data_IF_836327708350
#
_entry.id   IF_836327708350
#
_cell.length_a   1.000
_cell.length_b   1.000
_cell.length_c   1.000
_cell.angle_alpha   90.00
_cell.angle_beta   90.00
_cell.angle_gamma   90.00
#
_symmetry.space_group_name_H-M   'P 1'
#
loop_
_entity.id
_entity.type
_entity.pdbx_description
1 polymer ?
#
# COMPACT_ATOMS: atom_id res chain seq x y z
N UNK A 1 -38.51 16.13 21.95
CA UNK A 1 -37.08 15.29 21.91
C UNK A 1 -37.39 14.98 19.99
N UNK A 2 -36.45 15.67 19.34
CA UNK A 2 -35.71 16.29 19.07
C UNK A 2 -34.26 15.14 20.17
N UNK A 3 -34.21 14.40 19.15
CA UNK A 3 -32.62 13.95 17.91
C UNK A 3 -33.15 12.63 17.13
N UNK A 4 -33.14 13.54 15.94
CA UNK A 4 -32.92 12.69 14.85
C UNK A 4 -31.19 13.07 14.40
N UNK A 5 -30.83 11.85 14.85
CA UNK A 5 -29.21 11.18 14.62
C UNK A 5 -29.38 11.72 13.26
N UNK A 6 -28.13 12.62 13.44
CA UNK A 6 -27.33 13.22 11.69
C UNK A 6 -27.28 12.78 10.93
N UNK A 7 -27.60 12.19 9.87
CA UNK A 7 -27.21 11.29 8.73
C UNK A 7 -25.71 11.21 8.31
N UNK A 8 -24.89 9.98 8.85
CA UNK A 8 -24.01 10.17 8.02
C UNK A 8 -23.28 11.11 7.12
N UNK A 9 -21.58 11.51 7.19
CA UNK A 9 -20.90 12.41 6.89
C UNK A 9 -20.81 11.24 5.31
N UNK A 10 -21.59 11.73 4.39
CA UNK A 10 -21.43 11.77 2.81
C UNK A 10 -20.04 11.34 2.54
N UNK A 11 -19.00 10.46 2.50
CA UNK A 11 -17.48 10.44 2.26
C UNK A 11 -17.23 11.54 1.09
N UNK A 12 -18.02 11.24 -0.27
CA UNK A 12 -18.23 11.80 -1.46
C UNK A 12 -18.49 12.98 -1.56
N UNK A 13 -18.83 13.70 -0.83
CA UNK A 13 -19.55 15.38 -0.62
C UNK A 13 -17.91 15.80 -0.19
N UNK A 14 -17.03 15.35 0.04
CA UNK A 14 -15.69 15.84 0.49
C UNK A 14 -14.71 16.14 -1.04
N UNK A 15 -15.40 15.19 -2.20
CA UNK A 15 -14.59 14.72 -3.07
C UNK A 15 -14.29 16.28 -4.48
N UNK A 16 -13.42 16.95 -4.50
CA UNK A 16 -14.02 17.93 -5.78
C UNK A 16 -13.71 17.04 -7.25
N UNK A 17 -13.35 15.86 -7.49
CA UNK A 17 -13.73 15.44 -8.93
C UNK A 17 -13.30 14.19 -7.74
N UNK A 18 -13.70 13.02 -9.26
CA UNK A 18 -13.44 11.52 -9.23
C UNK A 18 -13.33 11.21 -10.35
N UNK A 19 -12.71 10.04 -10.55
CA UNK A 19 -12.28 9.31 -11.84
C UNK A 19 -12.04 8.04 -11.95
N UNK A 20 -13.07 7.31 -12.78
CA UNK A 20 -12.65 5.81 -12.95
C UNK A 20 -11.63 5.48 -13.97
N UNK A 21 -10.66 5.07 -13.65
CA UNK A 21 -9.17 4.53 -14.15
C UNK A 21 -9.01 3.81 -15.05
N UNK A 22 -8.73 3.57 -16.30
CA UNK A 22 -8.05 2.91 -16.92
C UNK A 22 -6.65 2.64 -17.13
N UNK A 23 -5.94 0.96 -16.50
CA UNK A 23 -4.92 0.12 -16.48
C UNK A 23 -4.48 -0.05 -17.85
N UNK A 24 -3.91 0.53 -18.88
CA UNK A 24 -3.05 -0.47 -19.85
C UNK A 24 -1.82 -1.39 -19.51
N UNK A 25 -1.36 -1.52 -18.05
CA UNK A 25 -1.12 -2.58 -17.50
C UNK A 25 -1.71 -3.85 -16.72
N UNK A 26 -3.33 -3.11 -16.54
CA UNK A 26 -4.02 -4.39 -15.88
C UNK A 26 -5.85 -3.96 -15.89
N UNK A 27 -5.84 -3.96 -17.47
CA UNK A 27 -7.50 -3.37 -17.55
C UNK A 27 -8.31 -4.42 -16.90
N UNK A 28 -7.62 -5.26 -16.45
CA UNK A 28 -9.46 -5.99 -16.16
C UNK A 28 -9.22 -5.20 -14.44
N UNK A 29 -8.16 -4.73 -13.73
CA UNK A 29 -8.91 -4.01 -12.60
C UNK A 29 -9.62 -3.12 -12.89
N UNK A 30 -10.23 -2.77 -11.87
CA UNK A 30 -11.24 -1.50 -11.51
C UNK A 30 -10.68 -0.72 -10.44
N UNK A 31 -10.09 0.76 -11.00
CA UNK A 31 -9.57 1.71 -10.04
C UNK A 31 -10.60 2.85 -10.52
N UNK A 32 -10.72 3.88 -9.36
CA UNK A 32 -11.46 4.56 -8.67
C UNK A 32 -10.48 5.35 -8.05
N UNK A 33 -10.32 6.94 -8.90
CA UNK A 33 -9.42 8.01 -7.56
C UNK A 33 -10.66 8.96 -7.88
N UNK A 34 -9.85 9.67 -6.24
CA UNK A 34 -11.24 10.63 -5.84
C UNK A 34 -9.81 11.74 -5.83
N UNK A 35 -9.83 13.27 -5.96
CA UNK A 35 -9.47 14.22 -5.16
C UNK A 35 -10.39 14.86 -4.09
N UNK A 36 -9.65 15.30 -3.33
CA UNK A 36 -10.54 15.78 -1.86
C UNK A 36 -10.53 17.08 -1.81
N UNK A 37 -11.43 18.12 -1.33
CA UNK A 37 -11.59 19.44 -1.08
C UNK A 37 -9.76 19.44 -0.99
N UNK A 38 -8.93 19.13 0.30
CA UNK A 38 -8.13 19.57 0.35
C UNK A 38 -6.49 19.18 -0.22
N UNK A 39 -7.27 19.15 -1.56
CA UNK A 39 -5.94 18.06 -2.53
C UNK A 39 -4.82 16.84 -2.51
N UNK A 40 -5.43 16.36 -1.76
CA UNK A 40 -4.98 14.91 -1.50
C UNK A 40 -6.00 13.86 -2.17
N UNK A 41 -5.30 12.61 -2.70
CA UNK A 41 -5.69 12.03 -3.81
C UNK A 41 -5.97 10.93 -3.06
N UNK A 42 -7.02 9.76 -2.62
CA UNK A 42 -8.04 8.82 -2.45
C UNK A 42 -8.01 7.62 -3.80
N UNK A 43 -7.59 6.98 -3.68
CA UNK A 43 -7.54 6.01 -4.60
C UNK A 43 -8.02 4.30 -3.97
N UNK A 44 -8.68 3.86 -5.19
CA UNK A 44 -9.69 2.51 -4.31
C UNK A 44 -9.42 1.48 -5.85
N UNK A 45 -8.55 0.10 -5.57
CA UNK A 45 -8.96 -0.92 -6.73
C UNK A 45 -9.29 -1.95 -6.38
N UNK A 46 -9.74 -2.81 -6.65
CA UNK A 46 -10.45 -4.22 -6.88
C UNK A 46 -11.07 -4.77 -8.38
N UNK A 47 -11.84 -5.88 -8.01
CA UNK A 47 -12.53 -6.61 -9.02
C UNK A 47 -13.30 -6.30 -9.56
N UNK A 48 -14.04 -5.31 -8.52
CA UNK A 48 -15.58 -4.73 -9.29
C UNK A 48 -15.43 -2.90 -8.72
N UNK A 49 -16.52 -2.73 -8.98
CA UNK A 49 -16.71 -1.07 -8.72
C UNK A 49 -17.03 -0.86 -7.44
N UNK A 50 -17.61 -1.76 -6.52
CA UNK A 50 -18.33 -1.98 -5.27
C UNK A 50 -16.87 -2.03 -4.18
N UNK A 51 -16.04 -2.81 -4.80
CA UNK A 51 -14.97 -2.89 -4.09
C UNK A 51 -14.10 -1.40 -3.85
N UNK A 52 -13.51 -1.18 -5.37
CA UNK A 52 -12.53 -0.19 -5.84
C UNK A 52 -13.37 1.31 -4.83
N UNK A 53 -14.54 1.25 -5.08
CA UNK A 53 -15.53 2.47 -4.06
C UNK A 53 -15.38 2.60 -2.76
N UNK A 54 -15.54 1.36 -1.94
CA UNK A 54 -15.28 1.21 -0.50
C UNK A 54 -13.90 1.02 -0.14
N UNK A 55 -13.30 0.65 -0.93
CA UNK A 55 -11.52 1.65 -0.60
C UNK A 55 -11.06 2.79 -0.69
N UNK A 56 -12.11 3.40 -1.39
CA UNK A 56 -11.53 4.58 -2.22
C UNK A 56 -12.02 5.52 -0.75
N UNK A 57 -13.73 5.11 -0.36
CA UNK A 57 -13.96 5.56 0.38
C UNK A 57 -13.28 5.79 1.95
N UNK A 58 -12.65 4.33 2.33
CA UNK A 58 -11.73 4.30 3.40
C UNK A 58 -10.57 4.72 3.63
N UNK A 59 -10.02 5.22 2.25
CA UNK A 59 -8.76 6.04 1.94
C UNK A 59 -8.79 7.61 2.35
N UNK A 60 -10.54 7.76 1.48
CA UNK A 60 -10.65 9.39 2.50
C UNK A 60 -11.44 9.72 4.05
N UNK A 61 -11.99 8.38 4.28
CA UNK A 61 -11.81 8.52 5.50
C UNK A 61 -10.66 8.90 6.46
N UNK A 62 -9.56 8.13 5.80
CA UNK A 62 -8.07 8.06 6.50
C UNK A 62 -7.58 9.69 6.35
N UNK A 63 -7.43 10.12 4.99
CA UNK A 63 -7.23 11.24 4.69
C UNK A 63 -8.13 12.90 5.30
N UNK A 64 -9.42 12.57 5.66
CA UNK A 64 -10.03 13.62 6.23
C UNK A 64 -9.93 13.55 7.85
N UNK A 65 -9.95 12.45 8.45
CA UNK A 65 -9.48 11.82 9.82
C UNK A 65 -8.28 12.43 10.29
N UNK A 66 -6.68 12.50 9.55
CA UNK A 66 -5.82 12.60 9.79
C UNK A 66 -5.69 14.05 9.62
N UNK A 67 -6.29 14.73 8.60
CA UNK A 67 -6.38 16.11 8.75
C UNK A 67 -6.97 16.91 9.61
N UNK A 68 -7.74 16.41 10.07
CA UNK A 68 -8.61 16.67 11.60
C UNK A 68 -7.59 16.97 12.67
N UNK A 69 -6.82 15.69 12.87
CA UNK A 69 -5.68 14.95 13.73
C UNK A 69 -4.79 15.91 13.66
N UNK A 70 -4.22 16.06 12.67
CA UNK A 70 -3.17 17.67 12.54
C UNK A 70 -3.63 18.91 12.79
N UNK A 71 -4.35 19.14 12.28
CA UNK A 71 -4.87 20.79 12.89
C UNK A 71 -5.16 20.53 14.23
N UNK A 72 -5.38 19.39 14.85
CA UNK A 72 -5.86 19.59 16.30
C UNK A 72 -4.12 19.79 17.43
N UNK A 73 -3.13 19.56 16.40
CA UNK A 73 -1.93 18.96 17.22
C UNK A 73 -1.07 17.79 16.82
N UNK A 74 -1.83 16.89 16.48
CA UNK A 74 -1.81 15.40 16.10
C UNK A 74 0.07 15.19 15.46
N UNK A 75 0.83 14.86 15.60
CA UNK A 75 1.75 14.35 14.74
C UNK A 75 0.68 12.98 14.21
N UNK A 76 2.23 12.79 12.61
CA UNK A 76 1.60 11.83 11.70
C UNK A 76 3.18 11.30 10.79
N UNK A 77 3.65 10.69 10.90
CA UNK A 77 4.97 9.86 10.72
C UNK A 77 4.82 9.06 9.43
N UNK A 78 4.72 9.26 8.23
CA UNK A 78 4.28 8.39 6.82
C UNK A 78 4.86 7.30 7.08
N UNK A 79 6.36 7.34 7.55
CA UNK A 79 7.58 6.35 7.14
C UNK A 79 7.67 5.19 8.33
N UNK A 80 6.61 5.29 9.20
CA UNK A 80 6.02 4.54 10.34
C UNK A 80 5.04 3.99 10.97
N UNK A 81 4.09 5.40 10.94
CA UNK A 81 3.08 5.33 11.65
C UNK A 81 2.10 4.65 10.44
N UNK A 82 1.07 3.47 11.06
CA UNK A 82 -0.14 3.19 10.58
C UNK A 82 -1.21 3.94 11.10
N UNK A 83 -2.32 3.94 9.51
CA UNK A 83 -3.15 4.73 9.38
C UNK A 83 -4.49 3.49 8.60
N UNK A 84 -5.44 3.35 9.25
CA UNK A 84 -6.70 2.58 8.68
C UNK A 84 -8.15 3.00 8.60
N UNK A 85 -9.14 3.15 7.84
CA UNK A 85 -10.22 3.05 7.62
C UNK A 85 -11.24 1.66 7.64
N UNK A 86 -11.95 1.64 8.59
CA UNK A 86 -12.89 0.15 8.77
C UNK A 86 -14.54 0.70 9.03
N UNK A 87 -15.38 0.14 8.28
CA UNK A 87 -16.83 0.61 9.19
C UNK A 87 -16.87 -0.49 10.78
N UNK A 88 -15.99 -1.31 10.88
CA UNK A 88 -15.77 -2.17 11.71
C UNK A 88 -14.19 -1.44 13.07
N UNK A 89 -14.84 -1.40 13.84
CA UNK A 89 -13.28 -0.41 14.87
C UNK A 89 -12.34 -1.14 14.99
N UNK A 90 -12.28 -2.80 15.12
CA UNK A 90 -11.67 -3.65 15.45
C UNK A 90 -10.86 -4.04 14.23
N UNK A 91 -11.41 -4.11 12.81
CA UNK A 91 -10.68 -4.22 11.67
C UNK A 91 -9.64 -3.02 11.50
N UNK A 92 -9.89 -2.16 11.93
CA UNK A 92 -9.69 -0.82 11.25
C UNK A 92 -8.26 -0.32 12.58
N UNK A 93 -8.32 -0.92 13.40
CA UNK A 93 -7.24 -1.00 14.89
C UNK A 93 -6.48 -1.86 13.83
N UNK A 94 -6.46 -3.18 13.75
CA UNK A 94 -5.72 -4.22 13.14
C UNK A 94 -5.14 -4.04 12.25
N UNK A 95 -5.88 -3.38 11.06
CA UNK A 95 -5.27 -2.68 9.56
C UNK A 95 -4.35 -1.69 10.11
N UNK A 96 -4.66 -0.56 10.61
CA UNK A 96 -3.49 0.38 11.16
C UNK A 96 -2.06 -0.93 11.78
N UNK A 97 -2.47 -1.21 12.57
CA UNK A 97 -1.45 -2.28 13.37
C UNK A 97 -0.05 -2.61 12.36
N UNK A 98 -0.65 -3.43 11.27
CA UNK A 98 -0.30 -3.95 9.94
C UNK A 98 0.79 -3.09 10.19
N UNK A 99 -0.29 -1.78 8.84
CA UNK A 99 0.68 -1.09 8.12
C UNK A 99 2.04 -0.93 8.85
N UNK A 100 1.60 -0.20 10.08
CA UNK A 100 3.09 0.40 10.96
C UNK A 100 3.89 -0.92 11.00
N UNK A 101 3.65 -1.81 10.92
CA UNK A 101 4.44 -3.26 10.90
C UNK A 101 5.07 -3.37 9.54
N UNK A 102 4.18 -3.26 8.56
CA UNK A 102 4.66 -3.31 7.29
C UNK A 102 5.73 -1.84 7.32
N UNK A 103 5.43 -0.91 7.26
CA UNK A 103 6.22 -0.01 7.64
C UNK A 103 8.06 -0.07 7.99
N UNK A 104 8.03 -0.76 9.60
CA UNK A 104 8.68 -1.47 10.41
C UNK A 104 9.89 -2.12 9.11
N UNK A 105 9.49 -3.42 9.29
CA UNK A 105 9.77 -4.16 8.13
C UNK A 105 10.39 -3.68 6.41
N UNK A 106 9.47 -2.89 6.25
CA UNK A 106 10.22 -2.62 5.02
C UNK A 106 11.33 -1.70 5.04
N UNK A 107 11.24 -0.81 6.10
CA UNK A 107 12.21 0.15 6.39
C UNK A 107 13.48 -0.87 6.50
N UNK A 108 13.10 -1.47 7.59
CA UNK A 108 14.66 -2.57 7.77
C UNK A 108 15.60 -3.34 6.60
N UNK A 109 14.18 -4.33 5.71
CA UNK A 109 14.86 -4.41 4.21
C UNK A 109 15.20 -3.63 3.36
N UNK A 110 14.83 -2.45 3.67
CA UNK A 110 15.10 -1.28 2.40
C UNK A 110 16.76 -0.61 3.00
N UNK A 111 16.96 -0.84 4.30
CA UNK A 111 18.39 -0.09 4.71
C UNK A 111 19.41 -1.32 4.59
N UNK A 112 18.45 -2.93 4.74
CA UNK A 112 20.02 -3.67 4.64
C UNK A 112 19.97 -4.59 5.70
N UNK A 113 19.39 -3.98 7.04
CA UNK A 113 19.44 -4.70 8.04
C UNK A 113 18.61 -6.36 8.30
N UNK A 114 17.44 -6.61 7.20
CA UNK A 114 16.90 -7.86 7.19
C UNK A 114 16.95 -8.13 5.90
N UNK A 115 16.99 -9.17 4.98
CA UNK A 115 16.58 -9.90 3.74
C UNK A 115 15.43 -9.99 3.62
N UNK A 116 14.75 -10.43 2.20
CA UNK A 116 13.88 -11.22 1.64
C UNK A 116 14.43 -12.07 0.84
N UNK A 117 13.45 -13.00 1.21
CA UNK A 117 13.03 -14.03 0.27
C UNK A 117 12.22 -14.31 -0.99
N UNK A 118 12.79 -15.09 -2.30
CA UNK A 118 11.85 -14.93 -3.38
C UNK A 118 10.80 -16.28 -3.11
N UNK A 119 9.37 -15.36 -3.06
CA UNK A 119 8.04 -16.68 -3.03
C UNK A 119 8.50 -17.75 -3.96
N UNK A 120 8.02 -18.62 -3.73
CA UNK A 120 7.81 -19.86 -4.90
C UNK A 120 7.12 -19.64 -6.09
N UNK A 121 6.93 -19.34 -6.90
CA UNK A 121 5.89 -19.15 -8.14
C UNK A 121 5.09 -20.70 -8.03
N UNK A 122 5.12 -21.67 -7.83
CA UNK A 122 4.27 -22.83 -7.37
C UNK A 122 3.15 -22.28 -6.10
N UNK A 123 3.83 -21.80 -5.39
CA UNK A 123 3.02 -21.55 -4.05
C UNK A 123 1.74 -20.41 -4.48
N UNK A 124 2.33 -19.28 -5.50
CA UNK A 124 1.50 -18.38 -5.87
C UNK A 124 0.52 -18.49 -6.60
N UNK A 125 0.73 -19.77 -7.12
CA UNK A 125 -0.29 -20.30 -8.51
C UNK A 125 -1.25 -21.22 -7.88
N UNK A 126 -0.71 -21.84 -6.65
CA UNK A 126 -1.84 -22.94 -5.66
C UNK A 126 -2.48 -21.76 -5.12
N UNK A 127 -2.07 -20.29 -4.03
CA UNK A 127 -3.30 -19.61 -3.90
C UNK A 127 -3.90 -18.83 -4.52
N UNK A 128 -3.91 -18.82 -6.03
CA UNK A 128 -4.72 -19.06 -6.85
C UNK A 128 -4.75 -16.62 -7.78
N UNK A 129 -3.38 -16.19 -6.78
CA UNK A 129 -2.93 -15.16 -6.90
C UNK A 129 -2.37 -15.20 -8.33
N UNK A 130 -1.69 -15.89 -8.68
CA UNK A 130 -1.27 -16.29 -10.46
C UNK A 130 -2.43 -15.74 -11.44
N UNK A 131 -3.61 -16.70 -11.05
CA UNK A 131 -4.49 -16.79 -11.84
C UNK A 131 -5.58 -15.32 -11.64
N UNK A 132 -5.61 -14.88 -10.48
CA UNK A 132 -6.33 -13.59 -10.24
C UNK A 132 -4.87 -12.27 -11.08
N UNK A 133 -3.81 -12.54 -10.97
CA UNK A 133 -3.64 -11.66 -11.53
C UNK A 133 -3.09 -11.68 -13.19
N UNK A 134 -3.43 -12.73 -13.89
CA UNK A 134 -3.71 -12.94 -15.48
C UNK A 134 -4.84 -12.54 -15.86
N UNK A 135 -6.47 -12.55 -15.04
CA UNK A 135 -7.58 -11.93 -15.46
C UNK A 135 -7.16 -10.21 -15.32
N UNK A 136 -6.44 -9.29 -14.51
CA UNK A 136 -6.75 -8.21 -14.52
C UNK A 136 -5.92 -8.04 -15.82
N UNK A 137 -4.25 -8.70 -15.86
CA UNK A 137 -3.64 -8.40 -17.01
C UNK A 137 -3.97 -8.31 -17.88
N UNK A 138 -5.67 -9.21 -18.52
CA UNK A 138 -5.85 -9.61 -20.34
C UNK A 138 -6.23 -8.69 -20.64
N UNK A 139 -5.50 -8.40 -21.66
CA UNK A 139 -5.44 -7.59 -22.53
C UNK A 139 -4.65 -6.15 -22.55
N UNK A 140 -3.57 -6.66 -21.40
CA UNK A 140 -2.76 -5.23 -21.42
C UNK A 140 -2.16 -4.99 -22.65
N UNK A 141 -1.69 -3.55 -22.60
CA UNK A 141 -1.10 -3.24 -23.56
C UNK A 141 0.18 -3.12 -23.80
N UNK A 142 0.47 -3.05 -22.26
CA UNK A 142 1.82 -3.31 -22.26
C UNK A 142 2.37 -4.21 -21.38
N UNK A 143 3.24 -5.38 -21.51
CA UNK A 143 3.13 -6.68 -20.13
C UNK A 143 4.73 -6.14 -19.16
N UNK A 144 4.44 -6.87 -18.20
CA UNK A 144 5.34 -6.93 -17.39
C UNK A 144 5.46 -8.19 -16.17
N UNK A 145 7.09 -8.32 -15.70
CA UNK A 145 6.58 -9.66 -14.83
C UNK A 145 6.86 -8.81 -13.72
N UNK A 146 6.28 -10.33 -12.71
CA UNK A 146 5.60 -9.92 -11.86
C UNK A 146 6.10 -11.03 -10.46
N UNK A 147 6.65 -10.82 -9.60
CA UNK A 147 7.39 -11.32 -8.69
C UNK A 147 7.06 -11.14 -7.48
N UNK A 148 7.31 -11.76 -6.26
CA UNK A 148 6.78 -12.20 -4.98
C UNK A 148 8.12 -11.99 -4.50
N UNK A 149 8.57 -11.39 -2.79
CA UNK A 149 9.16 -11.42 -2.05
C UNK A 149 8.68 -11.41 -0.47
N UNK A 150 9.38 -12.03 0.46
CA UNK A 150 8.61 -12.21 1.98
C UNK A 150 9.99 -11.53 2.54
N UNK A 151 9.76 -10.52 3.36
CA UNK A 151 11.06 -10.05 3.96
C UNK A 151 11.15 -10.83 5.40
N UNK A 152 12.38 -11.03 5.74
CA UNK A 152 12.50 -12.24 6.77
C UNK A 152 12.55 -11.15 7.96
N UNK A 153 11.65 -10.79 8.77
CA UNK A 153 11.61 -10.43 9.75
C UNK A 153 11.31 -10.98 10.82
N UNK A 154 11.93 -11.56 11.98
CA UNK A 154 11.92 -12.20 13.26
C UNK A 154 10.82 -12.08 14.19
N UNK A 155 9.45 -11.19 13.41
CA UNK A 155 8.61 -10.74 13.82
C UNK A 155 7.47 -11.13 12.92
N UNK A 156 6.02 -11.35 13.53
CA UNK A 156 5.12 -11.23 12.95
C UNK A 156 4.23 -9.79 12.74
N UNK A 157 3.46 -9.52 11.85
CA UNK A 157 2.96 -10.17 10.58
C UNK A 157 3.83 -10.38 9.34
N UNK A 158 3.12 -11.29 8.15
CA UNK A 158 4.17 -12.02 7.06
C UNK A 158 4.10 -10.46 6.91
N UNK A 159 5.25 -10.02 5.97
CA UNK A 159 5.60 -8.56 5.16
C UNK A 159 6.32 -9.12 3.67
N UNK A 160 5.44 -9.24 2.75
CA UNK A 160 5.20 -9.44 1.03
C UNK A 160 5.56 -8.23 0.79
N UNK A 161 6.58 -8.20 -0.17
CA UNK A 161 7.11 -7.17 -1.54
C UNK A 161 6.74 -7.56 -2.57
N UNK A 162 5.88 -7.12 -3.36
CA UNK A 162 5.75 -7.49 -4.72
C UNK A 162 5.70 -6.69 -5.77
N UNK A 163 6.79 -7.05 -6.72
CA UNK A 163 7.76 -6.32 -8.09
C UNK A 163 7.44 -6.52 -9.33
N UNK A 164 6.88 -5.44 -9.62
CA UNK A 164 6.87 -5.20 -11.08
C UNK A 164 7.81 -4.87 -12.08
N UNK A 165 8.29 -5.28 -13.42
CA UNK A 165 9.11 -4.82 -13.76
C UNK A 165 8.80 -4.97 -15.70
N UNK A 166 9.58 -4.59 -16.56
CA UNK A 166 9.25 -3.99 -17.82
C UNK A 166 9.91 -5.89 -18.44
N UNK A 167 9.78 -6.57 -19.32
CA UNK A 167 10.32 -7.47 -20.03
C UNK A 167 11.43 -7.02 -19.85
N UNK A 168 12.07 -6.06 -20.28
CA UNK A 168 13.82 -5.85 -20.47
C UNK A 168 14.25 -5.61 -19.18
N UNK A 169 13.73 -5.83 -18.00
CA UNK A 169 13.80 -5.66 -16.79
C UNK A 169 13.54 -3.70 -16.25
N UNK A 170 13.36 -3.20 -17.09
CA UNK A 170 12.94 -1.67 -16.66
C UNK A 170 11.55 -0.89 -15.85
N UNK A 171 12.17 0.00 -15.31
CA UNK A 171 11.05 0.60 -14.91
C UNK A 171 10.83 0.12 -13.55
N UNK A 172 11.25 -0.38 -12.59
CA UNK A 172 10.54 -1.15 -11.07
C UNK A 172 9.30 -0.55 -10.52
N UNK A 173 8.72 -1.02 -10.38
CA UNK A 173 7.74 -0.84 -8.93
C UNK A 173 7.54 -1.46 -7.96
N UNK A 174 7.32 -0.96 -6.90
CA UNK A 174 7.51 -2.28 -6.08
C UNK A 174 5.35 -1.60 -4.98
N UNK A 175 5.25 -2.91 -4.49
CA UNK A 175 4.00 -2.88 -3.59
C UNK A 175 4.30 -3.66 -2.49
N UNK A 176 3.69 -3.30 -1.28
CA UNK A 176 3.65 -4.10 0.04
C UNK A 176 2.56 -4.64 0.52
N UNK A 177 2.31 -5.75 1.45
CA UNK A 177 1.64 -6.48 2.29
C UNK A 177 1.91 -6.55 3.25
N UNK A 178 1.41 -6.67 4.44
CA UNK A 178 1.21 -6.63 5.98
C UNK A 178 -0.15 -7.75 6.12
N UNK A 179 -0.15 -8.87 6.74
CA UNK A 179 -0.74 -9.46 7.34
C UNK A 179 -0.71 -11.03 8.00
N UNK A 180 -1.24 -11.04 8.68
CA UNK A 180 -0.79 -12.59 9.62
C UNK A 180 -0.86 -14.17 8.52
N UNK A 181 -2.29 -13.85 7.86
CA UNK A 181 -2.29 -14.93 6.39
C UNK A 181 -1.43 -14.31 4.92
N UNK A 182 -0.43 -14.89 5.06
CA UNK A 182 0.31 -14.95 3.96
C UNK A 182 -0.10 -14.48 2.12
N UNK A 183 -1.25 -15.43 2.00
CA UNK A 183 -2.43 -15.12 0.60
C UNK A 183 -2.63 -13.69 0.57
N UNK A 184 -3.32 -13.49 1.99
CA UNK A 184 -4.06 -11.91 2.15
C UNK A 184 -2.53 -10.98 1.86
N UNK A 185 -1.54 -11.14 2.50
CA UNK A 185 -0.26 -10.51 2.40
C UNK A 185 0.19 -9.79 1.20
N UNK A 186 0.01 -11.21 0.24
CA UNK A 186 0.92 -10.97 -1.33
C UNK A 186 -0.29 -10.81 -1.79
N UNK A 187 -1.77 -10.39 -1.98
CA UNK A 187 -2.79 -9.85 -3.02
C UNK A 187 -2.96 -8.23 -2.39
N UNK A 188 -2.63 -7.93 -1.03
CA UNK A 188 -2.16 -6.71 -0.42
C UNK A 188 -1.06 -5.49 -1.21
N UNK A 189 0.19 -6.48 -1.31
CA UNK A 189 0.98 -6.29 -1.70
C UNK A 189 0.70 -6.05 -3.24
N UNK A 190 0.34 -7.21 -4.08
CA UNK A 190 -0.11 -6.82 -5.47
C UNK A 190 -0.83 -5.55 -5.93
N UNK A 191 -2.37 -5.28 -5.08
CA UNK A 191 -3.29 -4.60 -4.97
C UNK A 191 -2.32 -2.85 -5.22
N UNK A 192 -1.76 -2.89 -4.19
CA UNK A 192 -0.46 -1.85 -4.01
C UNK A 192 0.41 -1.55 -4.75
N UNK A 193 0.87 -2.24 -5.67
CA UNK A 193 1.77 -2.46 -6.63
C UNK A 193 0.88 -2.07 -8.00
N UNK A 194 -0.07 -2.54 -8.23
CA UNK A 194 -0.76 -2.33 -9.23
C UNK A 194 -1.58 -0.64 -9.35
N UNK A 195 -1.95 -0.54 -8.03
CA UNK A 195 -1.40 1.03 -7.98
C UNK A 195 -0.97 2.08 -8.22
N UNK A 196 0.74 1.38 -8.06
CA UNK A 196 1.43 2.03 -8.41
C UNK A 196 2.20 1.86 -9.70
N UNK A 197 1.55 1.18 -10.16
CA UNK A 197 1.74 1.24 -11.79
C UNK A 197 0.77 2.63 -12.47
N UNK A 198 -0.11 2.73 -11.50
CA UNK A 198 -0.58 3.79 -12.44
C UNK A 198 0.02 5.41 -12.54
N UNK A 199 1.12 5.32 -11.17
CA UNK A 199 1.72 6.63 -11.35
C UNK A 199 3.10 6.60 -12.71
N UNK A 200 3.32 4.96 -12.72
CA UNK A 200 4.24 4.99 -13.83
C UNK A 200 3.49 4.86 -15.43
N UNK A 201 2.34 4.95 -15.29
CA UNK A 201 1.78 5.23 -16.60
C UNK A 201 1.41 6.74 -16.77
N UNK A 202 1.63 7.48 -15.86
CA UNK A 202 1.48 8.94 -15.79
C UNK A 202 2.53 9.74 -16.14
N UNK A 203 4.11 9.15 -15.80
CA UNK A 203 5.25 9.03 -16.02
C UNK A 203 5.69 8.71 -18.04
N UNK A 204 5.44 7.61 -17.94
CA UNK A 204 5.27 7.53 -19.39
C UNK A 204 4.51 8.12 -20.59
N UNK A 205 2.79 8.79 -19.63
CA UNK A 205 2.60 9.60 -21.17
C UNK A 205 3.05 11.32 -21.19
N UNK A 206 3.77 11.11 -19.66
CA UNK A 206 4.28 12.65 -19.63
C UNK A 206 5.93 12.49 -20.51
N UNK A 207 6.65 11.41 -20.62
CA UNK A 207 7.73 11.52 -21.32
C UNK A 207 7.85 11.38 -22.61
N UNK A 208 6.21 10.87 -22.97
CA UNK A 208 5.81 11.45 -24.65
C UNK A 208 5.29 12.66 -24.79
N UNK A 209 4.94 13.77 -23.88
CA UNK A 209 4.66 14.89 -23.84
C UNK A 209 5.89 15.99 -23.86
N UNK A 210 7.13 15.86 -23.25
CA UNK A 210 7.87 16.62 -22.80
C UNK A 210 7.77 17.35 -21.54
N UNK A 211 6.23 17.15 -20.68
CA UNK A 211 6.50 17.68 -19.50
C UNK A 211 6.17 16.91 -18.65
N UNK A 212 7.39 16.95 -17.54
CA UNK A 212 7.54 16.00 -16.91
C UNK A 212 7.56 16.81 -15.57
N UNK A 213 7.53 17.89 -15.30
CA UNK A 213 7.46 18.54 -14.22
C UNK A 213 6.91 18.63 -13.30
N UNK A 214 6.02 17.29 -12.69
CA UNK A 214 5.05 17.19 -11.81
C UNK A 214 5.38 15.49 -11.47
N UNK A 215 6.60 14.68 -12.12
CA UNK A 215 6.78 13.54 -11.98
C UNK A 215 7.91 13.25 -11.33
N UNK A 216 9.39 14.17 -10.88
CA UNK A 216 10.21 13.87 -10.65
C UNK A 216 10.36 13.04 -9.23
N UNK A 217 9.22 13.12 -8.33
CA UNK A 217 9.74 12.05 -7.02
C UNK A 217 9.44 10.61 -7.96
N UNK A 218 8.04 10.39 -8.42
CA UNK A 218 7.83 8.64 -9.03
C UNK A 218 9.29 8.43 -10.06
N UNK A 219 9.85 9.36 -10.57
CA UNK A 219 11.32 9.07 -11.33
C UNK A 219 12.55 8.75 -10.30
N UNK A 220 12.44 9.81 -9.43
CA UNK A 220 13.14 9.42 -8.80
C UNK A 220 13.47 8.07 -8.14
N UNK A 221 12.23 7.84 -7.34
CA UNK A 221 11.86 6.46 -6.82
C UNK A 221 12.57 4.75 -7.43
N UNK A 222 11.71 4.89 -8.72
CA UNK A 222 11.95 3.91 -10.07
C UNK A 222 13.79 3.38 -10.10
N UNK A 223 14.31 5.37 -9.76
CA UNK A 223 16.20 5.01 -10.37
C UNK A 223 16.48 4.55 -8.79
N UNK A 224 15.96 4.97 -7.42
CA UNK A 224 16.04 4.30 -6.30
C UNK A 224 16.55 2.80 -6.73
N UNK A 225 15.14 2.15 -6.30
CA UNK A 225 14.43 0.84 -6.64
C UNK A 225 15.51 0.15 -7.67
N UNK A 226 16.23 0.56 -9.20
CA UNK A 226 17.17 -0.19 -9.83
C UNK A 226 18.22 0.51 -9.51
N UNK A 227 18.70 1.33 -8.70
CA UNK A 227 20.25 0.92 -8.12
C UNK A 227 20.03 0.26 -7.09
N UNK A 228 19.17 -0.01 -6.13
CA UNK A 228 19.27 -0.81 -4.91
C UNK A 228 18.89 -2.47 -5.08
N UNK A 229 17.99 -2.91 -6.46
CA UNK A 229 17.97 -4.07 -6.40
C UNK A 229 18.42 -4.93 -6.68
N UNK A 230 20.10 -5.03 -7.09
CA UNK A 230 20.94 -6.30 -6.85
C UNK A 230 21.05 -6.66 -5.21
N UNK A 231 20.87 -5.48 -4.28
CA UNK A 231 21.08 -5.81 -3.18
C UNK A 231 19.67 -6.30 -2.10
N UNK A 232 18.48 -5.46 -2.16
CA UNK A 232 16.83 -6.06 -2.24
C UNK A 232 16.72 -7.18 -2.56
N UNK A 233 16.78 -7.67 -4.05
CA UNK A 233 16.04 -8.67 -4.78
C UNK A 233 17.46 -9.41 -5.26
N UNK A 234 18.46 -10.45 -3.64
CA UNK A 234 19.27 -11.19 -4.44
C UNK A 234 19.10 -12.54 -5.10
N UNK A 235 19.88 -12.85 -6.12
CA UNK A 235 19.36 -14.17 -7.09
C UNK A 235 19.24 -15.27 -5.54
N UNK A 236 18.20 -15.70 -5.23
CA UNK A 236 18.34 -17.32 -4.08
C UNK A 236 16.95 -18.13 -4.42
N UNK A 237 17.16 -19.04 -3.61
CA UNK A 237 15.90 -20.54 -4.24
C UNK A 237 14.82 -19.59 -3.55
N UNK A 238 14.03 -19.76 -4.58
CA UNK A 238 12.49 -19.57 -4.04
C UNK A 238 12.46 -20.74 -2.64
N UNK A 239 11.18 -20.03 -1.77
CA UNK A 239 10.66 -20.48 -0.67
C UNK A 239 9.57 -20.34 -0.57
N UNK A 240 8.74 -21.47 0.58
CA UNK A 240 7.00 -20.88 0.69
C UNK A 240 7.44 -20.31 1.57
N UNK A 241 6.61 -19.18 1.77
CA UNK A 241 6.06 -18.22 2.41
C UNK A 241 6.19 -18.71 4.16
N UNK A 242 7.47 -18.16 4.93
CA UNK A 242 6.58 -18.73 6.33
C UNK A 242 5.89 -18.75 6.89
N UNK A 243 4.64 -19.79 7.55
CA UNK A 243 3.89 -19.68 8.12
C UNK A 243 4.25 -19.22 9.10
N UNK A 244 2.57 -18.10 9.70
CA UNK A 244 2.42 -17.37 10.93
C UNK A 244 2.73 -18.37 11.88
N UNK A 245 3.30 -18.06 12.57
CA UNK A 245 3.81 -18.12 14.35
C UNK A 245 2.72 -18.05 15.13
N UNK A 246 2.09 -18.51 15.89
CA UNK A 246 1.11 -18.36 16.19
C UNK A 246 1.36 -16.65 17.67
N UNK A 247 1.14 -15.63 17.27
CA UNK A 247 0.58 -14.31 18.21
C UNK A 247 1.06 -12.92 17.28
N UNK A 248 0.68 -12.20 16.99
CA UNK A 248 0.34 -11.00 16.63
C UNK A 248 0.52 -10.11 17.72
N UNK A 249 1.46 -10.67 19.38
CA UNK A 249 1.04 -10.10 20.51
C UNK A 249 1.93 -9.11 20.94
N UNK A 250 3.12 -9.36 20.81
CA UNK A 250 4.61 -9.09 20.54
C UNK A 250 5.41 -8.15 19.67
N UNK A 251 4.64 -6.85 19.29
CA UNK A 251 5.48 -5.93 18.62
C UNK A 251 5.65 -5.50 20.23
N UNK A 252 7.23 -5.45 20.10
CA UNK A 252 8.29 -4.82 21.07
C UNK A 252 8.65 -3.89 20.90
N UNK A 253 8.78 -2.49 21.17
CA UNK A 253 7.55 -1.84 22.64
C UNK A 253 6.44 -2.46 21.45
N UNK A 254 4.85 -2.28 22.59
CA UNK A 254 3.59 -2.37 22.29
C UNK A 254 3.51 -1.51 21.35
N UNK A 255 2.81 -1.28 20.14
CA UNK A 255 2.43 0.18 19.16
C UNK A 255 1.17 0.86 20.23
N UNK A 256 1.52 2.36 20.04
CA UNK A 256 0.06 3.13 20.39
C UNK A 256 -0.70 3.09 19.47
N UNK A 257 -1.97 2.58 19.79
CA UNK A 257 -3.05 2.82 19.00
C UNK A 257 -4.18 3.41 19.21
N UNK A 258 -4.28 4.42 18.53
CA UNK A 258 -5.48 5.29 18.73
C UNK A 258 -6.71 5.62 17.67
N UNK A 259 -7.64 5.56 18.13
CA UNK A 259 -8.76 6.19 17.34
C UNK A 259 -8.55 7.55 16.79
N UNK A 260 -8.81 7.88 15.96
CA UNK A 260 -8.92 9.58 15.52
C UNK A 260 -9.75 10.03 14.54
N UNK A 261 -10.66 9.12 14.37
CA UNK A 261 -12.41 9.33 13.78
C UNK A 261 -13.20 10.30 14.91
N UNK A 262 -14.43 10.93 14.69
CA UNK A 262 -15.28 11.46 15.41
C UNK A 262 -16.51 9.95 15.85
N UNK A 263 -17.00 10.59 16.78
CA UNK A 263 -18.03 9.75 17.02
C UNK A 263 -19.38 9.90 16.51
N UNK A 264 -19.30 8.60 15.58
CA UNK A 264 -20.57 8.93 14.74
C UNK A 264 -20.23 8.67 12.75
N UNK A 265 -18.88 9.00 13.03
CA UNK A 265 -18.83 8.63 11.81
C UNK A 265 -19.00 6.92 11.23
N UNK A 266 -18.89 6.96 9.95
CA UNK A 266 -19.16 5.63 9.21
C UNK A 266 -18.34 5.00 9.26
N UNK A 267 -16.84 5.10 9.24
CA UNK A 267 -15.73 4.58 9.68
C UNK A 267 -15.18 5.12 10.50
N UNK A 268 -14.62 3.86 11.30
CA UNK A 268 -13.53 4.46 12.41
C UNK A 268 -11.96 4.20 11.63
N UNK A 269 -11.67 5.44 11.83
CA UNK A 269 -9.90 5.81 11.78
C UNK A 269 -9.25 5.50 12.62
N UNK A 270 -8.18 4.41 12.87
CA UNK A 270 -7.05 3.64 13.50
C UNK A 270 -6.38 4.63 13.27
N UNK A 271 -5.08 5.31 14.05
CA UNK A 271 -3.68 5.47 14.17
C UNK A 271 -2.93 4.58 14.75
N UNK A 272 -1.63 4.27 14.35
CA UNK A 272 -0.70 3.29 15.01
C UNK A 272 0.75 3.85 14.67
N UNK A 273 1.21 3.80 16.05
CA UNK A 273 2.45 4.42 16.45
C UNK A 273 3.47 3.24 16.95
N UNK A 274 4.30 2.67 15.95
CA UNK A 274 5.36 1.69 17.00
C UNK A 274 6.58 2.62 18.06
N UNK A 275 6.51 2.14 18.45
CA UNK A 275 7.58 2.89 20.07
C UNK A 275 8.91 2.69 19.46
N UNK A 276 9.13 2.17 17.97
CA UNK A 276 10.41 2.71 17.64
C UNK A 276 10.67 4.00 17.31
N UNK A 277 11.96 4.81 16.78
CA UNK A 277 12.03 5.73 16.48
C UNK A 277 12.05 5.62 14.91
N UNK A 278 11.97 6.85 14.22
CA UNK A 278 11.69 7.12 12.88
C UNK A 278 12.69 6.57 11.79
N UNK A 279 12.75 5.51 11.02
CA UNK A 279 13.67 5.07 10.19
C UNK A 279 14.66 6.77 9.19
N UNK A 280 15.94 6.23 9.22
CA UNK A 280 16.37 7.60 8.85
C UNK A 280 17.38 7.10 6.81
N UNK A 281 16.08 7.68 6.43
CA UNK A 281 16.27 7.65 4.80
C UNK A 281 17.27 9.30 4.57
N UNK A 282 18.12 8.73 3.75
CA UNK A 282 19.04 9.85 3.21
C UNK A 282 18.87 9.56 1.93
N UNK A 283 19.22 10.96 1.30
CA UNK A 283 19.52 10.98 -0.18
C UNK A 283 20.53 9.53 -0.72
N UNK A 284 21.34 9.42 -0.02
CA UNK A 284 22.28 8.48 -0.60
C UNK A 284 21.35 6.58 -0.50
N UNK A 285 20.23 6.63 0.55
CA UNK A 285 19.57 5.19 0.37
C UNK A 285 18.33 5.33 -0.16
N UNK A 286 17.71 6.84 -0.46
CA UNK A 286 16.34 6.91 -1.62
C UNK A 286 15.43 6.36 0.06
N UNK A 287 13.87 6.15 -0.84
CA UNK A 287 12.67 5.92 -0.05
C UNK A 287 12.16 4.85 -0.63
N UNK A 288 11.52 3.83 0.02
CA UNK A 288 10.74 2.76 -0.18
C UNK A 288 9.41 2.91 -0.90
N UNK A 289 8.50 4.03 -0.57
CA UNK A 289 7.32 4.32 -1.15
C UNK A 289 7.25 5.42 -2.06
N UNK A 290 5.99 5.35 -2.92
CA UNK A 290 6.02 6.00 -4.00
C UNK A 290 4.74 7.17 -3.21
#
# INVERSE_FOLDING_TARGET
MDQLCRRSQDLTASWQRHDWRESFFAPGLVILQALTQDGRTASGAGATRDEAFGRCLGETAEILALARHRRGGGGFDPWRDGIAAHPDPVLACAAARNEACERAAVADWWLGHEPAAPVSAAWIAQAGIAAGLDAMRQGAALRRRTDWWQIRSGCEPCVMVCRSVSLEGQDPILGFGCHEDPVVAAEKALRELLLMEMNLMELLAARGTGDESGLQEVRARIRGYALHAPRLFPDAAEELPAAPCALVRDFQPQPECREISECGDEFSVWLCRPGTPSPLFTEATGLPYL
#
